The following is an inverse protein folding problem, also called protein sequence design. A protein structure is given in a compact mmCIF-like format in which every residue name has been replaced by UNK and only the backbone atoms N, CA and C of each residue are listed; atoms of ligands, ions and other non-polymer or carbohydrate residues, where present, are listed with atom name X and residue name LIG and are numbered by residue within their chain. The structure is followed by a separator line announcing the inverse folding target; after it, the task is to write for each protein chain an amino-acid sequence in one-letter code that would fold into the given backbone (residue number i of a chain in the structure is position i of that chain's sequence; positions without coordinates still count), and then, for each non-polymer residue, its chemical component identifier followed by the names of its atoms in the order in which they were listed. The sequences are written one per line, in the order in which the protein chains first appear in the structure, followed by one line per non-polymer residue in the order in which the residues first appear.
data_IF_825149241529
#
_entry.id   IF_825149241529
#
_cell.length_a   1.000
_cell.length_b   1.000
_cell.length_c   1.000
_cell.angle_alpha   90.00
_cell.angle_beta   90.00
_cell.angle_gamma   90.00
#
_symmetry.space_group_name_H-M   'P 1'
#
loop_
_entity.id
_entity.type
_entity.pdbx_description
1 polymer ?
#
# COMPACT_ATOMS: atom_id res chain seq x y z
N UNK A 1 10.07 -33.03 -8.95
CA UNK A 1 9.64 -32.86 -10.31
C UNK A 1 8.92 -31.40 -10.64
N UNK A 2 7.95 -31.09 -9.37
CA UNK A 2 7.13 -30.18 -9.44
C UNK A 2 7.97 -28.85 -8.65
N UNK A 3 8.08 -29.41 -7.43
CA UNK A 3 8.93 -28.10 -6.45
C UNK A 3 10.09 -27.26 -6.88
N UNK A 4 11.13 -27.69 -7.51
CA UNK A 4 12.38 -27.43 -7.94
C UNK A 4 12.67 -26.49 -9.11
N UNK A 5 11.46 -26.88 -9.59
CA UNK A 5 11.56 -26.39 -10.70
C UNK A 5 10.43 -25.47 -11.40
N UNK A 6 9.34 -25.86 -11.10
CA UNK A 6 8.07 -24.87 -11.30
C UNK A 6 7.94 -24.10 -10.30
N UNK A 7 7.97 -24.14 -9.35
CA UNK A 7 7.49 -23.36 -8.08
C UNK A 7 8.44 -22.13 -8.25
N UNK A 8 9.72 -21.80 -7.86
CA UNK A 8 10.59 -20.74 -8.24
C UNK A 8 10.51 -20.07 -9.57
N UNK A 9 9.88 -20.83 -10.48
CA UNK A 9 9.61 -20.27 -11.64
C UNK A 9 8.28 -19.32 -12.18
N UNK A 10 7.49 -20.01 -11.42
CA UNK A 10 5.88 -19.41 -11.04
C UNK A 10 5.88 -18.05 -9.93
N UNK A 11 7.24 -18.26 -8.86
CA UNK A 11 7.05 -17.26 -8.12
C UNK A 11 7.49 -15.83 -8.56
N UNK A 12 8.71 -16.14 -9.75
CA UNK A 12 9.52 -15.04 -10.42
C UNK A 12 8.32 -14.24 -11.75
N UNK A 13 7.29 -15.14 -11.68
CA UNK A 13 5.85 -14.91 -12.81
C UNK A 13 5.40 -13.58 -11.83
N UNK A 14 4.71 -14.39 -10.60
CA UNK A 14 3.54 -13.91 -10.03
C UNK A 14 3.80 -12.38 -8.88
N UNK A 15 5.29 -12.70 -8.54
CA UNK A 15 5.52 -12.06 -7.58
C UNK A 15 5.36 -9.98 -7.97
N UNK A 16 5.70 -9.61 -8.83
CA UNK A 16 5.79 -8.73 -9.65
C UNK A 16 4.51 -8.25 -9.80
N UNK A 17 3.55 -8.68 -10.56
CA UNK A 17 1.97 -8.03 -10.32
C UNK A 17 1.34 -8.19 -9.10
N UNK A 18 1.73 -8.91 -8.27
CA UNK A 18 0.91 -9.09 -7.09
C UNK A 18 1.43 -7.61 -6.20
N UNK A 19 3.18 -7.54 -6.18
CA UNK A 19 3.38 -6.21 -5.86
C UNK A 19 2.52 -5.17 -6.00
N UNK A 20 2.22 -4.72 -7.45
CA UNK A 20 1.58 -3.37 -8.15
C UNK A 20 0.36 -3.50 -7.46
N UNK A 21 -0.62 -4.43 -7.72
CA UNK A 21 -1.66 -4.72 -7.42
C UNK A 21 -2.37 -4.42 -6.42
N UNK A 22 -1.09 -5.03 -5.58
CA UNK A 22 -1.39 -4.48 -3.47
C UNK A 22 -0.64 -3.01 -3.19
N UNK A 23 -0.26 -2.22 -4.31
CA UNK A 23 0.47 -0.92 -4.02
C UNK A 23 -1.46 0.16 -4.72
N UNK A 24 -1.65 -0.54 -5.23
CA UNK A 24 -2.68 -0.09 -5.63
C UNK A 24 -4.27 -0.23 -5.04
N UNK A 25 -4.34 -1.33 -3.98
CA UNK A 25 -5.53 -1.96 -3.07
C UNK A 25 -4.95 -1.05 -2.70
N UNK A 26 -4.07 -0.59 -1.57
CA UNK A 26 -3.84 0.47 -0.68
C UNK A 26 -4.03 1.70 -0.89
N UNK A 27 -4.33 2.34 -2.07
CA UNK A 27 -4.25 3.57 -2.08
C UNK A 27 -5.98 3.33 -2.37
N UNK A 28 -6.79 2.55 -3.13
CA UNK A 28 -8.50 2.23 -3.17
C UNK A 28 -8.86 1.92 -2.07
N UNK A 29 -8.21 1.20 -1.37
CA UNK A 29 -8.67 1.12 0.59
C UNK A 29 -8.94 2.78 1.13
N UNK A 30 -8.33 3.49 0.97
CA UNK A 30 -8.40 5.04 1.54
C UNK A 30 -9.84 5.44 0.95
N UNK A 31 -10.47 5.06 -0.11
CA UNK A 31 -12.03 5.90 -0.61
C UNK A 31 -12.75 4.90 0.81
N UNK A 32 -12.60 3.84 1.59
CA UNK A 32 -13.85 3.44 1.98
C UNK A 32 -13.78 4.06 3.80
N UNK A 33 -12.95 5.35 3.82
CA UNK A 33 -13.58 6.21 5.22
C UNK A 33 -14.76 7.13 4.80
N UNK A 34 -15.63 6.92 3.60
CA UNK A 34 -16.58 7.48 2.95
C UNK A 34 -17.99 7.13 3.88
N UNK A 35 -17.86 5.39 3.59
CA UNK A 35 -19.00 4.48 4.21
C UNK A 35 -18.13 3.83 5.70
N UNK A 36 -17.73 5.02 6.91
CA UNK A 36 -17.32 4.57 7.99
C UNK A 36 -16.63 3.57 8.54
N UNK A 37 -15.83 2.90 7.57
CA UNK A 37 -15.13 2.09 7.36
C UNK A 37 -13.36 2.35 8.27
N UNK A 38 -13.49 2.26 9.45
CA UNK A 38 -11.96 2.07 9.88
C UNK A 38 -10.76 2.36 9.10
N UNK A 39 -10.37 3.32 8.64
CA UNK A 39 -9.07 3.47 8.55
C UNK A 39 -8.07 4.91 8.49
N UNK A 40 -7.04 5.00 8.28
CA UNK A 40 -6.31 6.04 8.26
C UNK A 40 -6.84 7.30 7.89
N UNK A 41 -7.79 7.48 6.79
CA UNK A 41 -8.66 8.84 6.49
C UNK A 41 -9.90 8.80 7.41
N UNK A 42 -10.18 7.75 7.81
CA UNK A 42 -11.49 8.02 9.05
C UNK A 42 -11.13 7.98 9.91
N UNK A 43 -9.98 7.63 10.91
CA UNK A 43 -9.39 8.52 11.55
C UNK A 43 -8.99 9.99 11.50
N UNK A 44 -8.06 10.55 10.61
CA UNK A 44 -8.57 11.67 10.47
C UNK A 44 -9.83 12.59 10.66
N UNK A 45 -10.50 11.87 10.59
CA UNK A 45 -12.27 12.83 10.46
C UNK A 45 -12.80 12.79 11.71
N UNK A 46 -12.64 11.34 12.09
CA UNK A 46 -12.69 11.69 13.61
C UNK A 46 -11.48 12.25 15.04
N UNK A 47 -10.36 12.69 14.34
CA UNK A 47 -9.51 14.00 15.02
C UNK A 47 -10.06 15.25 14.72
N UNK A 48 -10.43 15.08 13.73
CA UNK A 48 -10.86 16.75 13.27
C UNK A 48 -12.49 17.18 13.89
N UNK A 49 -13.42 16.18 14.25
CA UNK A 49 -14.24 16.81 15.25
C UNK A 49 -13.72 16.85 16.40
N UNK A 50 -12.48 16.52 16.64
CA UNK A 50 -12.49 16.45 18.07
C UNK A 50 -11.43 17.64 18.67
N UNK A 51 -10.64 18.36 17.71
CA UNK A 51 -9.44 19.25 17.39
C UNK A 51 -10.01 20.44 16.48
N UNK A 52 -11.17 20.25 16.31
CA UNK A 52 -11.24 21.42 15.07
C UNK A 52 -10.18 21.59 14.48
N UNK A 53 -9.09 21.43 14.11
CA UNK A 53 -8.05 21.74 13.10
C UNK A 53 -7.91 20.91 12.14
N UNK A 54 -8.89 20.94 10.56
CA UNK A 54 -8.72 19.86 9.48
C UNK A 54 -7.69 20.09 8.65
N UNK A 55 -6.92 21.20 8.45
CA UNK A 55 -5.65 21.23 7.55
C UNK A 55 -4.87 20.38 7.79
N UNK A 56 -4.18 20.58 9.19
CA UNK A 56 -3.23 20.18 10.12
C UNK A 56 -3.53 18.54 10.02
N UNK A 57 -4.69 17.89 10.42
CA UNK A 57 -4.88 16.29 10.30
C UNK A 57 -5.07 15.98 9.22
N UNK A 58 -5.56 16.49 8.41
CA UNK A 58 -5.51 16.27 6.72
C UNK A 58 -4.28 16.07 6.56
N UNK A 59 -3.16 17.45 6.05
CA UNK A 59 -2.26 17.21 5.91
C UNK A 59 -1.14 16.74 6.59
N UNK A 60 -1.21 16.05 7.83
CA UNK A 60 0.00 14.72 8.54
C UNK A 60 -0.90 13.26 8.17
N UNK A 61 -1.91 12.93 8.04
CA UNK A 61 -2.66 11.76 7.72
C UNK A 61 -2.22 11.80 5.74
N UNK A 62 -2.36 12.64 5.23
CA UNK A 62 -1.61 12.61 3.80
C UNK A 62 -0.78 12.50 3.69
N UNK A 63 0.35 13.22 3.91
CA UNK A 63 1.86 12.72 4.28
C UNK A 63 2.14 11.51 4.67
N UNK A 64 1.71 10.78 5.73
CA UNK A 64 1.74 9.73 5.97
C UNK A 64 1.49 8.86 5.18
N UNK A 65 0.17 8.88 4.69
CA UNK A 65 0.21 7.73 3.67
C UNK A 65 0.87 8.13 1.82
N UNK A 66 1.44 9.10 1.79
CA UNK A 66 2.13 9.23 0.84
C UNK A 66 3.30 8.64 1.15
N UNK A 67 4.24 8.92 2.46
CA UNK A 67 5.34 7.74 3.02
C UNK A 67 5.24 6.61 2.98
N UNK A 68 4.17 5.91 3.30
CA UNK A 68 3.68 4.65 3.27
C UNK A 68 3.60 3.95 1.63
N UNK A 69 2.81 4.54 1.04
CA UNK A 69 3.08 4.10 -0.23
C UNK A 69 4.51 4.24 -1.37
N UNK A 70 4.70 5.33 -0.99
CA UNK A 70 6.38 5.17 -1.65
C UNK A 70 7.00 4.28 -1.06
N UNK A 71 7.03 3.94 0.48
CA UNK A 71 8.25 2.90 0.71
C UNK A 71 7.40 1.25 0.46
N UNK A 72 6.34 0.96 0.42
CA UNK A 72 5.79 -0.16 -0.35
C UNK A 72 5.95 -0.36 -1.79
N UNK A 73 6.02 0.96 -2.87
CA UNK A 73 6.74 1.20 -3.69
C UNK A 73 7.60 0.64 -4.08
N UNK A 74 8.63 1.16 -3.01
CA UNK A 74 10.35 0.72 -3.09
C UNK A 74 10.56 -0.81 -2.83
N UNK A 75 9.63 -1.30 -1.64
CA UNK A 75 10.12 -2.49 -1.40
C UNK A 75 9.32 -3.66 -2.85
N UNK A 76 8.44 -3.06 -3.50
CA UNK A 76 8.43 -3.68 -4.75
C UNK A 76 9.15 -3.68 -5.96
N UNK A 77 9.57 -2.58 -6.32
CA UNK A 77 10.67 -2.17 -7.00
C UNK A 77 11.85 -2.91 -6.42
N UNK A 78 12.44 -3.15 -5.43
CA UNK A 78 13.43 -3.91 -4.99
C UNK A 78 13.06 -5.19 -5.63
N UNK A 79 11.90 -6.04 -4.77
CA UNK A 79 11.79 -7.37 -5.28
C UNK A 79 11.49 -7.64 -6.43
N UNK A 80 11.69 -6.92 -7.40
CA UNK A 80 11.26 -6.78 -9.35
C UNK A 80 12.55 -7.09 -9.81
N UNK A 81 13.57 -6.07 -8.87
CA UNK A 81 14.78 -5.75 -9.70
C UNK A 81 15.45 -6.79 -8.56
N UNK A 82 15.38 -7.73 -7.52
CA UNK A 82 15.88 -8.72 -7.18
C UNK A 82 15.94 -10.20 -8.36
N UNK A 83 14.83 -10.17 -8.60
CA UNK A 83 14.00 -11.23 -9.41
C UNK A 83 14.08 -11.55 -10.71
N UNK A 84 14.22 -10.03 -11.05
CA UNK A 84 14.82 -10.13 -12.88
C UNK A 84 16.32 -10.23 -13.14
N UNK A 85 17.23 -10.10 -11.88
CA UNK A 85 18.48 -9.92 -11.99
C UNK A 85 19.42 -11.62 -11.45
N UNK A 86 17.94 -12.44 -11.14
CA UNK A 86 18.51 -14.13 -11.04
C UNK A 86 17.84 -15.22 -11.78
#
# INVERSE_FOLDING_TARGET
TYGHVILPQAFRIVVPPLGNTFVGLLKGATIMAVIAVPDMVFLANELNVTLFTPFEVFAAVALLLVVMVLFFSAVVYLLERRLRIA
#
